data_IF_967313823185
#
_entry.id   IF_967313823185
#
_cell.length_a   1.000
_cell.length_b   1.000
_cell.length_c   1.000
_cell.angle_alpha   90.00
_cell.angle_beta   90.00
_cell.angle_gamma   90.00
#
_symmetry.space_group_name_H-M   'P 1'
#
loop_
_entity.id
_entity.type
_entity.pdbx_description
1 polymer ?
#
# COMPACT_ATOMS: atom_id res chain seq x y z
N UNK A 1 -13.80 0.40 -24.10
CA UNK A 1 -13.16 1.35 -23.95
C UNK A 1 -13.76 2.25 -23.09
N UNK A 2 -12.99 2.51 -22.27
CA UNK A 2 -13.49 3.46 -21.23
C UNK A 2 -13.16 4.85 -21.45
N UNK A 3 -13.88 5.72 -22.32
CA UNK A 3 -13.42 6.87 -22.70
C UNK A 3 -14.28 7.76 -21.98
N UNK A 4 -13.65 8.50 -21.43
CA UNK A 4 -13.19 9.59 -20.11
C UNK A 4 -13.68 10.87 -20.51
N UNK A 5 -13.89 10.65 -21.92
CA UNK A 5 -14.41 12.34 -22.60
C UNK A 5 -16.12 12.37 -23.33
N UNK A 6 -16.42 13.59 -23.29
CA UNK A 6 -17.54 13.96 -23.96
C UNK A 6 -18.25 13.06 -25.00
N UNK A 7 -19.33 12.74 -24.78
CA UNK A 7 -19.72 11.26 -25.88
C UNK A 7 -20.29 12.32 -27.06
N UNK A 8 -20.55 14.24 -26.70
CA UNK A 8 -21.26 14.90 -27.73
C UNK A 8 -19.97 15.34 -28.20
N UNK A 9 -19.12 15.80 -28.06
CA UNK A 9 -17.58 16.64 -28.35
C UNK A 9 -15.93 16.30 -28.36
N UNK A 10 -16.21 15.01 -27.53
CA UNK A 10 -14.79 14.21 -27.70
C UNK A 10 -13.90 14.97 -26.97
N UNK A 11 -14.13 16.25 -26.08
CA UNK A 11 -13.23 16.50 -25.19
C UNK A 11 -13.02 15.80 -24.05
N UNK A 12 -11.90 15.89 -23.25
CA UNK A 12 -12.16 15.38 -22.15
C UNK A 12 -12.67 15.69 -20.94
N UNK A 13 -13.64 14.76 -20.09
CA UNK A 13 -14.29 15.26 -19.03
C UNK A 13 -13.16 14.95 -17.46
N UNK A 14 -13.45 16.21 -17.02
CA UNK A 14 -12.57 16.59 -15.36
C UNK A 14 -13.25 15.96 -14.43
N UNK A 15 -13.13 15.16 -13.50
CA UNK A 15 -14.25 14.30 -12.26
C UNK A 15 -15.00 15.37 -12.10
N UNK A 16 -16.36 15.14 -11.57
CA UNK A 16 -17.13 15.42 -10.84
C UNK A 16 -17.66 16.54 -11.27
N UNK A 17 -17.64 17.01 -12.65
CA UNK A 17 -18.54 18.20 -13.66
C UNK A 17 -19.68 17.95 -14.15
N UNK A 18 -21.10 18.47 -13.58
CA UNK A 18 -22.32 18.52 -13.89
C UNK A 18 -22.48 18.46 -15.87
N UNK A 19 -21.33 19.45 -16.01
CA UNK A 19 -21.60 19.60 -17.18
C UNK A 19 -20.08 19.70 -18.41
N UNK A 20 -20.11 19.64 -19.57
CA UNK A 20 -19.07 19.24 -20.31
C UNK A 20 -18.64 21.00 -20.38
N UNK A 21 -17.00 21.36 -20.56
CA UNK A 21 -16.44 22.59 -20.58
C UNK A 21 -16.35 22.70 -21.67
N UNK A 22 -16.80 21.65 -22.85
CA UNK A 22 -16.22 22.25 -24.46
C UNK A 22 -17.29 22.17 -24.77
N UNK A 23 -18.45 21.91 -24.44
CA UNK A 23 -19.99 21.80 -25.45
C UNK A 23 -21.21 21.88 -24.58
N UNK A 24 -21.05 22.16 -22.95
CA UNK A 24 -22.11 22.36 -22.44
C UNK A 24 -23.18 21.63 -22.32
N UNK A 25 -23.04 20.39 -22.94
CA UNK A 25 -24.12 19.21 -22.62
C UNK A 25 -23.38 18.59 -21.27
N UNK A 26 -25.14 17.87 -20.93
CA UNK A 26 -24.74 17.63 -19.59
C UNK A 26 -24.04 16.22 -19.58
N UNK A 27 -23.43 16.03 -18.56
CA UNK A 27 -22.77 14.55 -18.48
C UNK A 27 -23.69 13.39 -17.78
N UNK A 28 -23.47 12.19 -18.37
CA UNK A 28 -24.40 11.65 -17.54
C UNK A 28 -23.42 10.96 -16.08
N UNK A 29 -23.96 10.52 -14.83
CA UNK A 29 -23.80 10.23 -14.31
C UNK A 29 -22.65 9.64 -13.87
N UNK A 30 -22.86 8.54 -14.77
CA UNK A 30 -21.96 7.47 -14.16
C UNK A 30 -20.59 8.25 -14.96
N UNK A 31 -20.23 8.92 -16.12
CA UNK A 31 -19.06 9.54 -16.32
C UNK A 31 -18.77 10.66 -15.11
N UNK A 32 -19.62 10.80 -14.50
CA UNK A 32 -19.17 12.19 -13.41
C UNK A 32 -18.69 11.49 -12.22
N UNK A 33 -18.85 10.53 -11.86
CA UNK A 33 -18.17 9.56 -10.38
C UNK A 33 -16.98 9.35 -11.36
N UNK A 34 -15.81 9.04 -11.09
CA UNK A 34 -14.73 8.73 -11.28
C UNK A 34 -15.23 6.79 -11.45
N UNK A 35 -14.86 6.25 -12.96
CA UNK A 35 -15.77 4.98 -12.94
C UNK A 35 -15.97 4.12 -11.64
N UNK A 36 -16.77 3.14 -11.71
CA UNK A 36 -17.30 1.90 -10.63
C UNK A 36 -15.18 1.69 -10.53
N UNK A 37 -14.59 2.00 -9.27
CA UNK A 37 -13.40 1.33 -8.94
C UNK A 37 -14.07 -0.12 -9.26
N UNK A 38 -13.28 -1.05 -10.09
CA UNK A 38 -13.77 -2.53 -10.74
C UNK A 38 -13.40 -3.14 -9.12
N UNK A 39 -13.23 -3.02 -8.45
CA UNK A 39 -12.67 -4.12 -7.48
C UNK A 39 -12.87 -5.59 -8.21
N UNK A 40 -11.85 -5.85 -8.93
CA UNK A 40 -11.59 -7.37 -9.32
C UNK A 40 -11.21 -7.72 -7.59
N UNK A 41 -11.66 -8.88 -7.73
CA UNK A 41 -11.46 -9.59 -6.79
C UNK A 41 -9.49 -10.03 -6.84
N UNK A 42 -9.19 -9.74 -5.43
CA UNK A 42 -8.13 -10.23 -4.99
C UNK A 42 -8.28 -12.06 -4.80
N UNK A 43 -6.72 -12.24 -5.41
CA UNK A 43 -6.99 -13.94 -4.52
C UNK A 43 -5.79 -13.70 -3.08
N UNK A 44 -6.64 -13.95 -2.32
CA UNK A 44 -5.17 -13.78 -0.78
C UNK A 44 -5.80 -15.09 -0.13
N UNK A 45 -4.36 -15.70 0.06
CA UNK A 45 -3.98 -17.12 1.15
C UNK A 45 -3.28 -16.20 2.36
N UNK A 46 -4.35 -16.99 3.19
CA UNK A 46 -3.50 -16.80 4.72
C UNK A 46 -3.51 -18.00 5.38
N UNK A 47 -2.14 -18.83 5.44
CA UNK A 47 -1.68 -19.75 6.29
C UNK A 47 -0.94 -19.34 7.82
N UNK A 48 -1.60 -19.99 8.63
CA UNK A 48 -1.37 -20.34 10.01
C UNK A 48 -0.14 -21.43 9.80
N UNK A 49 0.77 -20.90 10.91
CA UNK A 49 1.74 -21.95 10.88
C UNK A 49 1.62 -21.89 12.55
N UNK A 50 2.45 -22.78 13.08
CA UNK A 50 2.40 -22.29 15.33
C UNK A 50 3.03 -21.16 15.32
N UNK A 51 4.20 -20.73 14.23
CA UNK A 51 4.65 -19.19 15.12
C UNK A 51 4.53 -18.13 14.21
N UNK A 52 3.64 -18.25 12.43
CA UNK A 52 3.99 -17.63 11.92
C UNK A 52 2.45 -17.31 11.28
N UNK A 53 2.28 -16.21 10.52
CA UNK A 53 1.19 -16.15 9.40
C UNK A 53 1.86 -15.47 8.13
N UNK A 54 1.57 -16.34 7.58
CA UNK A 54 2.50 -16.06 6.19
C UNK A 54 1.00 -15.67 5.17
N UNK A 55 1.11 -14.67 4.60
CA UNK A 55 0.13 -13.72 3.65
C UNK A 55 0.69 -13.91 2.36
N UNK A 56 -0.03 -14.38 1.32
CA UNK A 56 0.35 -14.82 0.02
C UNK A 56 -0.55 -13.90 -1.05
N UNK A 57 -0.10 -12.68 -1.29
CA UNK A 57 -1.07 -11.47 -2.12
C UNK A 57 -0.54 -11.74 -3.44
N UNK A 58 -1.75 -13.01 -4.43
CA UNK A 58 -1.01 -13.27 -5.79
C UNK A 58 -1.39 -12.33 -6.83
N UNK A 59 -2.65 -11.61 -6.72
CA UNK A 59 -3.35 -10.90 -7.81
C UNK A 59 -4.22 -9.52 -7.10
N UNK A 60 -3.38 -8.40 -7.23
CA UNK A 60 -3.84 -6.81 -7.58
C UNK A 60 -3.81 -6.06 -8.57
N UNK A 61 -5.31 -5.48 -8.75
CA UNK A 61 -5.37 -4.89 -9.82
C UNK A 61 -4.96 -3.69 -9.28
N UNK A 62 -3.65 -2.92 -10.86
CA UNK A 62 -2.22 -1.95 -10.35
C UNK A 62 -3.29 -0.84 -9.84
N UNK A 63 -2.97 -0.37 -8.31
CA UNK A 63 -3.86 0.39 -7.62
C UNK A 63 -2.80 1.16 -7.75
N UNK A 64 -3.05 2.73 -7.53
CA UNK A 64 -1.68 3.95 -7.84
C UNK A 64 -1.17 3.52 -6.25
N UNK A 65 -1.54 3.70 -5.74
CA UNK A 65 -0.95 3.95 -3.77
C UNK A 65 -0.02 2.31 -3.57
N UNK A 66 -0.52 1.49 -4.47
CA UNK A 66 0.33 -0.07 -4.23
C UNK A 66 -0.38 -0.39 -3.10
N UNK A 67 0.25 -2.07 -3.10
CA UNK A 67 -1.10 -2.96 -2.36
C UNK A 67 -1.15 -2.55 -0.81
N UNK A 68 -2.11 -2.51 0.06
CA UNK A 68 -1.96 -1.95 1.30
C UNK A 68 -2.49 -3.09 2.52
N UNK A 69 -1.94 -3.40 3.86
CA UNK A 69 -2.91 -4.30 4.93
C UNK A 69 -3.19 -3.39 5.88
N UNK A 70 -4.63 -3.39 6.32
CA UNK A 70 -5.17 -2.20 7.20
C UNK A 70 -5.56 -3.61 8.39
N UNK A 71 -5.19 -3.09 9.87
CA UNK A 71 -5.71 -3.46 11.31
C UNK A 71 -5.36 -2.15 12.31
N UNK A 72 -6.56 -2.76 12.77
CA UNK A 72 -7.06 -1.78 13.74
C UNK A 72 -6.17 -0.74 14.52
N UNK A 73 -6.47 0.42 13.87
CA UNK A 73 -4.87 1.65 14.40
C UNK A 73 -4.19 1.95 13.06
N UNK A 74 -3.74 1.03 12.27
CA UNK A 74 -2.63 1.28 11.68
C UNK A 74 -2.70 1.12 9.67
N UNK A 75 -2.06 0.81 9.63
CA UNK A 75 -1.82 0.75 7.97
C UNK A 75 -0.51 0.75 7.39
N UNK A 76 -0.07 -0.51 7.10
CA UNK A 76 1.20 -1.13 6.18
C UNK A 76 0.77 -0.84 4.74
N UNK A 77 1.88 0.02 4.02
CA UNK A 77 1.96 0.53 2.69
C UNK A 77 3.17 0.06 2.15
N UNK A 78 3.12 -0.25 0.44
CA UNK A 78 4.45 -0.74 0.05
C UNK A 78 4.20 -0.17 -1.31
N UNK A 79 5.44 0.44 -1.60
CA UNK A 79 5.67 1.19 -2.76
C UNK A 79 7.01 1.37 -3.24
N UNK A 80 7.26 1.23 -4.47
CA UNK A 80 8.29 0.72 -5.45
C UNK A 80 9.30 0.20 -4.48
N UNK A 81 9.51 -0.38 -3.76
CA UNK A 81 10.25 -1.39 -3.21
C UNK A 81 10.27 -0.94 -0.98
N UNK A 82 9.89 0.14 -0.77
CA UNK A 82 9.40 0.77 0.48
C UNK A 82 8.39 0.29 1.18
N UNK A 83 8.53 -0.24 2.56
CA UNK A 83 7.30 -0.81 3.41
C UNK A 83 7.44 0.55 4.19
N UNK A 84 6.20 1.57 4.34
CA UNK A 84 5.58 2.75 4.99
C UNK A 84 4.57 1.97 5.61
N UNK A 85 5.04 2.10 7.12
CA UNK A 85 4.14 1.67 8.28
C UNK A 85 3.97 3.00 9.11
N UNK A 86 2.42 3.45 8.77
CA UNK A 86 1.39 4.23 9.65
C UNK A 86 0.30 3.59 11.01
N UNK A 87 1.09 3.81 11.99
CA UNK A 87 0.05 3.42 13.09
C UNK A 87 0.60 4.67 14.41
N UNK A 88 -0.14 4.40 15.65
CA UNK A 88 -0.36 5.48 16.48
C UNK A 88 0.86 4.72 17.69
N UNK A 89 0.96 3.90 17.78
CA UNK A 89 1.92 3.33 18.14
C UNK A 89 2.74 2.26 17.79
N UNK A 90 4.75 2.28 17.80
CA UNK A 90 4.95 1.10 17.17
C UNK A 90 5.67 0.66 18.52
N UNK A 91 5.31 -0.35 18.92
CA UNK A 91 6.35 -1.21 19.85
C UNK A 91 6.99 -2.26 19.37
N UNK A 92 8.01 -2.15 19.38
CA UNK A 92 9.16 -3.44 18.40
C UNK A 92 9.99 -3.99 19.85
N UNK A 93 9.36 -5.49 19.72
CA UNK A 93 10.30 -5.94 21.72
C UNK A 93 11.24 -7.24 20.81
N UNK A 94 12.59 -7.62 20.57
CA UNK A 94 12.78 -8.84 20.17
C UNK A 94 12.67 -8.66 18.63
N UNK A 95 12.27 -8.06 18.07
CA UNK A 95 12.85 -8.07 16.23
C UNK A 95 13.52 -8.40 15.25
N UNK A 96 13.55 -9.32 14.66
CA UNK A 96 14.71 -9.67 13.72
C UNK A 96 14.08 -9.48 12.03
N UNK A 97 14.92 -8.21 11.72
CA UNK A 97 14.88 -8.36 10.46
C UNK A 97 15.99 -8.91 9.61
N UNK A 98 15.87 -9.77 8.49
CA UNK A 98 16.63 -10.73 7.72
C UNK A 98 16.26 -10.27 6.10
N UNK A 99 17.71 -9.48 5.48
CA UNK A 99 17.56 -9.28 4.40
C UNK A 99 19.02 -10.39 3.72
N UNK A 100 18.24 -10.68 2.55
CA UNK A 100 18.96 -12.04 2.01
C UNK A 100 19.28 -11.53 0.66
N UNK A 101 20.62 -11.44 0.30
CA UNK A 101 20.68 -11.03 -1.45
C UNK A 101 21.82 -11.77 -1.92
N UNK A 102 21.69 -12.14 -3.32
CA UNK A 102 22.55 -13.04 -3.92
C UNK A 102 24.24 -12.55 -4.16
N UNK A 103 24.67 -11.26 -4.12
CA UNK A 103 25.41 -10.63 -4.36
C UNK A 103 25.99 -10.09 -2.86
N UNK A 104 25.37 -9.93 -1.85
CA UNK A 104 26.29 -9.13 -0.72
C UNK A 104 25.49 -10.36 0.89
N UNK A 105 25.47 -11.36 0.46
CA UNK A 105 25.08 -12.55 1.80
C UNK A 105 24.08 -12.10 2.33
N UNK A 106 23.97 -12.47 3.83
CA UNK A 106 22.69 -12.75 4.33
C UNK A 106 23.25 -11.05 5.62
N UNK A 107 22.11 -10.03 5.61
CA UNK A 107 22.24 -9.21 6.37
C UNK A 107 21.34 -9.13 7.34
N UNK A 108 21.35 -9.51 8.95
CA UNK A 108 20.82 -9.32 9.93
C UNK A 108 20.83 -8.06 11.02
N UNK A 109 19.30 -8.10 11.18
CA UNK A 109 19.43 -6.67 12.33
C UNK A 109 18.39 -6.94 13.10
N UNK A 110 19.03 -7.29 14.02
CA UNK A 110 18.31 -7.19 15.79
C UNK A 110 17.80 -6.27 16.42
N UNK A 111 16.44 -5.86 16.40
CA UNK A 111 16.35 -4.97 17.27
C UNK A 111 15.57 -5.34 18.80
N UNK A 112 16.65 -5.04 19.79
CA UNK A 112 16.10 -5.34 20.98
C UNK A 112 15.04 -4.37 21.73
N UNK A 113 15.19 -3.54 21.71
CA UNK A 113 13.76 -2.56 21.93
C UNK A 113 13.60 -1.42 21.05
N UNK A 114 12.25 -0.61 20.71
CA UNK A 114 12.42 0.35 19.95
C UNK A 114 11.09 0.75 20.18
N UNK A 115 10.56 1.93 21.19
CA UNK A 115 9.93 2.62 21.90
C UNK A 115 10.04 3.91 21.21
N UNK A 116 8.68 4.70 20.48
CA UNK A 116 8.66 6.03 20.44
C UNK A 116 7.63 6.77 22.10
N UNK A 117 8.07 7.16 22.60
CA UNK A 117 7.58 8.22 23.82
C UNK A 117 7.40 9.20 23.73
N UNK A 118 7.04 10.24 24.22
CA UNK A 118 7.12 11.46 24.37
C UNK A 118 7.98 12.37 24.55
N UNK A 119 8.32 11.63 25.23
CA UNK A 119 10.01 12.44 25.21
C UNK A 119 11.21 12.25 24.54
N UNK A 120 11.21 11.09 23.05
CA UNK A 120 12.23 11.31 22.35
C UNK A 120 11.97 9.51 22.22
N UNK A 121 13.25 9.22 20.91
CA UNK A 121 13.05 7.58 20.58
C UNK A 121 14.20 7.03 20.73
N UNK A 122 14.09 5.56 21.68
CA UNK A 122 15.04 5.18 22.13
C UNK A 122 15.23 3.69 21.25
N UNK A 123 16.33 3.42 20.62
CA UNK A 123 16.65 2.08 19.90
C UNK A 123 17.80 1.40 20.67
N UNK A 124 18.17 0.07 20.70
CA UNK A 124 18.88 -0.70 20.82
C UNK A 124 19.19 -1.90 19.26
N UNK A 125 20.17 -1.52 18.54
CA UNK A 125 20.37 -2.22 17.24
C UNK A 125 21.80 -2.89 17.30
N UNK A 126 21.41 -3.85 16.60
CA UNK A 126 22.69 -5.08 16.46
C UNK A 126 22.78 -5.26 15.27
N UNK A 127 23.69 -5.01 14.63
CA UNK A 127 23.89 -5.38 12.79
C UNK A 127 24.65 -6.17 12.57
N UNK A 128 24.43 -7.33 12.01
CA UNK A 128 25.64 -7.89 11.73
C UNK A 128 25.84 -8.65 10.43
N UNK A 129 27.08 -9.16 9.38
CA UNK A 129 26.86 -9.60 8.69
C UNK A 129 27.27 -10.43 8.16
N UNK A 130 26.75 -11.72 7.80
CA UNK A 130 26.97 -12.92 7.17
C UNK A 130 27.95 -13.39 5.63
N UNK A 131 28.78 -13.34 5.78
CA UNK A 131 29.31 -13.81 4.28
C UNK A 131 29.87 -14.93 3.73
#
# INVERSE_FOLDING_TARGET
>A
MSNGACPKCGVPIRPGKRFCSGCGAEIPEQLLQGGPVASKQGKSSVHLDADTVNILLQQFASRPEGPSFQFAGGKILMDQGDVKVSMANLKLSDARFQIQHAQMGAVQLDVGALQLSEGGLEIQLTVSINR
#
